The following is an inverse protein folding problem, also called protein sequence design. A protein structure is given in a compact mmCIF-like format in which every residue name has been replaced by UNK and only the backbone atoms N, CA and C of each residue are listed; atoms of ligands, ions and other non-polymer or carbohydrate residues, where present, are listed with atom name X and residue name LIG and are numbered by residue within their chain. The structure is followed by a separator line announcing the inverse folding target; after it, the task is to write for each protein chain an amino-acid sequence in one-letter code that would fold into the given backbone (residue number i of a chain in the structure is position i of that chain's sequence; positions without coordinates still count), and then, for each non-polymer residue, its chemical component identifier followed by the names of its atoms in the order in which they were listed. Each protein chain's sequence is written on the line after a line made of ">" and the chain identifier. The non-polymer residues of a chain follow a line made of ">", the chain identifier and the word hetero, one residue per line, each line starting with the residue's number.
data_IF_917129576425
#
_entry.id   IF_917129576425
#
_cell.length_a   1.000
_cell.length_b   1.000
_cell.length_c   1.000
_cell.angle_alpha   90.00
_cell.angle_beta   90.00
_cell.angle_gamma   90.00
#
_symmetry.space_group_name_H-M   'P 1'
#
loop_
_entity.id
_entity.type
_entity.pdbx_description
1 polymer ?
#
# COMPACT_ATOMS: atom_id res chain seq x y z
N UNK A 1 -50.28 11.46 30.29
CA UNK A 1 -49.13 12.31 29.66
C UNK A 1 -47.62 12.18 29.54
N UNK A 2 -46.73 11.54 30.70
CA UNK A 2 -45.83 11.08 30.81
C UNK A 2 -45.11 10.48 29.35
N UNK A 3 -46.47 9.28 28.40
CA UNK A 3 -46.54 8.54 27.37
C UNK A 3 -46.16 9.53 26.23
N UNK A 4 -46.97 10.44 25.89
CA UNK A 4 -46.68 11.31 24.85
C UNK A 4 -45.37 12.13 24.78
N UNK A 5 -45.18 12.43 25.81
CA UNK A 5 -43.66 13.38 26.09
C UNK A 5 -42.95 12.39 25.65
N UNK A 6 -42.65 11.02 25.70
CA UNK A 6 -41.79 10.03 25.18
C UNK A 6 -41.94 9.69 23.82
N UNK A 7 -43.08 9.78 23.25
CA UNK A 7 -43.58 9.41 21.93
C UNK A 7 -42.69 11.04 21.14
N UNK A 8 -42.84 12.12 21.75
CA UNK A 8 -42.34 13.10 21.34
C UNK A 8 -40.64 12.97 20.72
N UNK A 9 -40.20 12.79 21.79
CA UNK A 9 -38.75 13.18 22.38
C UNK A 9 -38.05 12.05 21.18
N UNK A 10 -38.45 10.77 21.15
CA UNK A 10 -37.90 9.80 20.12
C UNK A 10 -38.13 9.96 18.88
N UNK A 11 -39.62 10.60 18.66
CA UNK A 11 -39.70 11.30 17.32
C UNK A 11 -39.06 12.59 16.72
N UNK A 12 -38.75 13.30 17.73
CA UNK A 12 -37.78 14.51 17.25
C UNK A 12 -36.45 13.94 17.28
N UNK A 13 -35.68 12.86 17.89
CA UNK A 13 -34.44 12.43 18.04
C UNK A 13 -34.39 11.92 16.85
N UNK A 14 -35.54 10.71 16.42
CA UNK A 14 -35.35 10.26 15.17
C UNK A 14 -35.51 10.99 13.14
N UNK A 15 -36.26 12.07 14.04
CA UNK A 15 -36.11 13.12 11.83
C UNK A 15 -34.82 13.97 12.56
N UNK A 16 -34.13 14.49 13.76
CA UNK A 16 -32.91 15.24 13.76
C UNK A 16 -31.89 14.17 13.30
N UNK A 17 -31.61 12.94 13.73
CA UNK A 17 -30.80 12.15 13.17
C UNK A 17 -31.04 11.94 11.34
N UNK A 18 -31.98 11.82 11.11
CA UNK A 18 -31.65 11.83 9.45
C UNK A 18 -32.11 12.87 8.95
N UNK A 19 -32.59 13.99 9.32
CA UNK A 19 -31.63 15.15 8.67
C UNK A 19 -29.78 15.44 8.87
N UNK A 20 -29.61 15.04 9.43
CA UNK A 20 -27.54 15.05 9.44
C UNK A 20 -27.41 13.65 8.90
N UNK A 21 -27.94 12.85 8.72
CA UNK A 21 -27.73 11.74 8.01
C UNK A 21 -27.78 11.67 6.18
N UNK A 22 -28.49 12.73 5.90
CA UNK A 22 -29.16 13.06 4.49
C UNK A 22 -27.63 14.17 3.77
N UNK A 23 -27.62 15.07 5.11
CA UNK A 23 -26.99 16.38 4.77
C UNK A 23 -25.73 15.84 4.38
N UNK A 24 -24.50 14.73 5.32
CA UNK A 24 -23.36 14.85 4.79
C UNK A 24 -23.04 14.19 3.62
N UNK A 25 -23.57 13.27 3.18
CA UNK A 25 -23.41 12.24 2.22
C UNK A 25 -23.55 13.01 0.69
N UNK A 26 -24.83 13.97 0.88
CA UNK A 26 -25.28 15.47 -0.13
C UNK A 26 -24.29 16.29 -0.60
N UNK A 27 -23.48 16.38 0.34
CA UNK A 27 -22.24 17.74 0.20
C UNK A 27 -21.31 16.97 -0.05
N UNK A 28 -21.01 15.40 0.05
CA UNK A 28 -19.70 14.60 -1.00
C UNK A 28 -20.22 14.78 -1.89
N UNK A 29 -21.56 14.22 -2.53
CA UNK A 29 -21.91 14.07 -3.83
C UNK A 29 -21.81 15.38 -4.50
N UNK A 30 -22.23 16.41 -3.68
CA UNK A 30 -21.94 17.79 -4.63
C UNK A 30 -20.75 18.61 -4.75
N UNK A 31 -19.43 17.98 -4.19
CA UNK A 31 -17.98 17.83 -4.14
C UNK A 31 -18.02 19.27 -3.51
N UNK A 32 -19.22 19.57 -1.98
CA UNK A 32 -18.34 20.81 -1.22
C UNK A 32 -17.89 19.98 0.43
N UNK A 33 -18.01 18.30 0.50
CA UNK A 33 -17.23 18.15 1.50
C UNK A 33 -15.65 18.46 1.40
N UNK A 34 -15.39 18.79 2.74
CA UNK A 34 -13.87 18.79 3.05
C UNK A 34 -13.94 18.35 4.78
N UNK A 35 -12.84 18.20 4.81
CA UNK A 35 -12.17 17.20 6.16
C UNK A 35 -11.55 17.83 6.81
N UNK A 36 -11.44 17.92 8.13
CA UNK A 36 -10.53 18.72 9.17
C UNK A 36 -9.28 17.32 9.74
N UNK A 37 -8.45 17.90 9.22
CA UNK A 37 -7.08 16.77 9.03
C UNK A 37 -6.57 16.52 10.34
N UNK A 38 -6.60 18.12 11.17
CA UNK A 38 -5.87 18.51 12.66
C UNK A 38 -7.01 18.71 13.64
N UNK A 39 -6.79 18.60 14.47
CA UNK A 39 -7.87 19.64 15.86
C UNK A 39 -7.20 21.40 15.73
N UNK A 40 -8.46 21.94 15.41
CA UNK A 40 -8.09 22.85 14.44
C UNK A 40 -9.48 23.70 15.51
N UNK A 41 -9.30 25.42 14.94
CA UNK A 41 -10.60 25.83 15.52
C UNK A 41 -11.08 26.96 13.84
N UNK A 42 -12.44 27.70 14.27
CA UNK A 42 -12.80 28.19 13.31
C UNK A 42 -12.14 29.64 13.70
N UNK A 43 -11.57 30.60 12.51
CA UNK A 43 -11.73 31.98 13.01
C UNK A 43 -12.85 32.52 12.51
N UNK A 44 -13.09 34.08 12.38
CA UNK A 44 -14.06 35.12 12.12
C UNK A 44 -13.63 35.55 10.68
N UNK A 45 -11.91 35.93 10.40
CA UNK A 45 -11.42 36.26 9.17
C UNK A 45 -10.73 35.08 8.82
N UNK A 46 -9.82 35.68 7.74
CA UNK A 46 -8.85 34.93 7.16
C UNK A 46 -7.76 34.85 7.62
N UNK A 47 -7.18 35.18 8.98
CA UNK A 47 -6.43 35.28 10.04
C UNK A 47 -6.52 34.84 11.27
N UNK A 48 -5.00 34.51 11.70
CA UNK A 48 -4.68 34.06 13.12
C UNK A 48 -5.32 34.84 14.57
N UNK A 49 -5.96 36.23 13.99
CA UNK A 49 -5.75 37.21 14.86
C UNK A 49 -7.33 36.98 15.66
N UNK A 50 -8.37 36.34 14.92
CA UNK A 50 -10.04 36.36 15.85
C UNK A 50 -10.55 34.56 15.66
N UNK A 51 -9.99 34.70 16.40
CA UNK A 51 -10.29 32.67 17.05
C UNK A 51 -11.74 32.91 17.91
N UNK A 52 -12.25 32.07 16.81
CA UNK A 52 -13.72 31.66 17.98
C UNK A 52 -13.78 30.36 18.56
N UNK A 53 -14.50 30.84 19.35
CA UNK A 53 -14.78 29.65 20.58
C UNK A 53 -15.33 28.16 19.98
N UNK A 54 -15.02 27.82 18.70
CA UNK A 54 -15.46 26.43 18.16
C UNK A 54 -14.33 26.03 17.57
N UNK A 55 -14.24 24.76 18.36
CA UNK A 55 -13.06 24.35 17.81
C UNK A 55 -13.60 22.92 16.98
N UNK A 56 -12.70 22.34 16.41
CA UNK A 56 -13.35 21.10 15.06
C UNK A 56 -12.17 20.62 15.53
N UNK A 57 -12.60 18.69 15.73
CA UNK A 57 -11.83 17.90 15.81
C UNK A 57 -11.30 17.17 14.29
N UNK A 58 -10.34 16.36 14.68
CA UNK A 58 -9.89 15.82 13.47
C UNK A 58 -11.04 14.86 13.10
N UNK A 59 -10.89 14.77 11.75
CA UNK A 59 -12.26 13.71 10.97
C UNK A 59 -13.88 14.55 10.86
N UNK A 60 -13.50 15.63 11.28
CA UNK A 60 -15.06 16.57 11.22
C UNK A 60 -15.21 16.85 9.75
N UNK A 61 -16.13 16.52 9.46
CA UNK A 61 -17.15 16.65 8.36
C UNK A 61 -17.47 18.67 7.83
N UNK A 62 -16.79 19.42 7.31
CA UNK A 62 -17.65 20.33 6.90
C UNK A 62 -17.82 20.65 5.30
N UNK A 63 -19.11 21.89 5.11
CA UNK A 63 -19.40 22.31 3.96
C UNK A 63 -18.36 23.49 3.25
N UNK A 64 -17.63 23.16 2.20
CA UNK A 64 -15.95 24.50 1.62
C UNK A 64 -17.32 25.22 0.97
N UNK A 65 -16.78 26.42 1.17
CA UNK A 65 -17.72 27.68 0.67
C UNK A 65 -16.73 28.32 -0.20
N UNK A 66 -15.99 28.77 0.21
CA UNK A 66 -14.52 29.58 -0.73
C UNK A 66 -13.09 29.19 -0.08
N UNK A 67 -11.97 30.05 -1.26
CA UNK A 67 -11.11 30.22 -0.10
C UNK A 67 -10.56 31.72 -0.73
N UNK A 68 -9.48 31.62 0.42
CA UNK A 68 -9.00 32.83 -0.11
C UNK A 68 -7.95 33.13 -1.69
N UNK A 69 -8.28 34.23 -2.29
CA UNK A 69 -7.12 34.15 -3.30
C UNK A 69 -5.47 34.05 -2.97
N UNK A 70 -5.01 34.89 -1.99
CA UNK A 70 -3.64 34.89 -1.31
C UNK A 70 -3.49 33.86 -0.57
N UNK A 71 -1.89 33.53 -1.10
CA UNK A 71 -2.39 32.62 -0.13
C UNK A 71 -0.60 33.14 1.21
N UNK A 72 -0.85 32.35 2.42
CA UNK A 72 -0.81 32.89 3.58
C UNK A 72 0.39 31.99 4.45
N UNK A 73 2.11 32.52 4.72
CA UNK A 73 2.55 32.11 5.44
C UNK A 73 2.85 31.22 7.07
N UNK A 74 2.70 29.95 6.66
CA UNK A 74 2.73 29.34 8.21
C UNK A 74 4.35 29.13 8.65
N UNK A 75 4.77 30.07 9.35
CA UNK A 75 6.16 30.41 9.74
C UNK A 75 6.73 29.10 10.28
N UNK A 76 5.67 28.27 11.00
CA UNK A 76 6.38 27.14 11.80
C UNK A 76 6.74 25.89 10.30
N UNK A 77 6.56 25.84 9.70
CA UNK A 77 6.57 24.83 8.06
C UNK A 77 7.17 25.38 7.34
N UNK A 78 7.09 27.18 7.08
CA UNK A 78 8.00 27.17 5.86
C UNK A 78 6.95 27.38 4.50
N UNK A 79 5.86 27.22 4.68
CA UNK A 79 4.62 27.07 3.68
C UNK A 79 3.77 27.81 3.79
N UNK A 80 3.34 27.75 2.37
CA UNK A 80 2.06 28.86 1.85
C UNK A 80 1.06 28.23 1.94
N UNK A 81 -0.29 28.31 2.45
CA UNK A 81 -1.61 27.69 2.31
C UNK A 81 -2.37 28.98 1.95
N UNK A 82 -3.89 28.42 2.20
CA UNK A 82 -4.99 29.65 1.63
C UNK A 82 -5.77 29.22 2.71
N UNK A 83 -6.45 30.46 3.48
CA UNK A 83 -7.39 29.97 3.91
C UNK A 83 -8.95 29.64 3.19
N UNK A 84 -9.69 28.86 4.00
CA UNK A 84 -10.80 28.24 3.59
C UNK A 84 -12.03 28.52 4.61
N UNK A 85 -13.43 29.38 3.88
CA UNK A 85 -14.22 29.18 4.58
C UNK A 85 -15.09 28.51 4.33
N UNK A 86 -15.63 27.97 6.08
CA UNK A 86 -16.50 26.69 5.95
C UNK A 86 -17.61 26.94 6.27
N UNK A 87 -18.53 25.88 6.77
CA UNK A 87 -19.80 26.03 7.42
C UNK A 87 -19.90 24.20 7.64
N UNK A 88 -19.72 24.42 9.30
CA UNK A 88 -20.22 23.01 10.04
C UNK A 88 -21.34 22.47 9.96
N UNK A 89 -21.50 21.22 10.32
CA UNK A 89 -23.13 20.41 9.94
C UNK A 89 -23.98 20.87 10.71
N UNK A 90 -23.62 21.77 11.73
CA UNK A 90 -24.29 22.66 12.72
C UNK A 90 -25.41 23.50 12.18
N UNK A 91 -23.86 24.28 10.80
CA UNK A 91 -24.43 25.36 10.27
C UNK A 91 -23.88 26.76 10.59
N UNK A 92 -22.80 26.53 11.60
CA UNK A 92 -22.09 27.93 11.69
C UNK A 92 -20.57 27.75 11.18
N UNK A 93 -20.31 29.21 10.95
CA UNK A 93 -19.74 29.66 9.59
C UNK A 93 -18.26 30.08 10.12
N UNK A 94 -17.23 29.81 9.53
CA UNK A 94 -15.76 30.72 9.85
C UNK A 94 -14.71 29.92 8.91
N UNK A 95 -13.28 30.64 9.03
CA UNK A 95 -12.18 30.29 8.03
C UNK A 95 -11.48 29.23 9.19
N UNK A 96 -10.70 28.54 8.25
CA UNK A 96 -9.88 27.62 8.35
C UNK A 96 -8.53 27.62 7.74
N UNK A 97 -7.64 27.56 8.40
CA UNK A 97 -6.20 27.61 7.41
C UNK A 97 -6.25 26.62 6.80
N UNK A 98 -4.79 26.81 5.81
CA UNK A 98 -5.20 25.31 4.76
C UNK A 98 -4.51 24.37 4.84
N UNK A 99 -3.33 24.29 5.84
CA UNK A 99 -3.05 22.50 5.78
C UNK A 99 -3.65 22.06 7.41
N UNK A 100 -4.87 22.68 7.78
CA UNK A 100 -5.73 22.02 8.89
C UNK A 100 -6.86 21.29 8.03
N UNK A 101 -7.13 21.74 6.19
CA UNK A 101 -8.39 21.37 6.14
C UNK A 101 -8.48 20.72 4.93
N UNK A 102 -8.70 19.56 4.00
CA UNK A 102 -8.52 18.51 3.10
C UNK A 102 -9.62 18.70 2.37
N UNK A 103 -9.79 19.91 1.30
CA UNK A 103 -10.62 19.98 0.12
C UNK A 103 -11.15 19.03 -0.90
N UNK A 104 -12.43 19.20 -0.91
CA UNK A 104 -12.18 18.11 -2.18
C UNK A 104 -11.84 18.15 -3.99
N UNK A 105 -10.93 16.62 -4.12
CA UNK A 105 -9.97 16.39 -5.25
C UNK A 105 -11.24 16.63 -6.37
N UNK A 106 -11.26 17.45 -7.42
CA UNK A 106 -11.91 16.99 -8.74
C UNK A 106 -12.10 15.71 -9.73
N UNK A 107 -12.42 14.96 -10.13
CA UNK A 107 -12.78 13.00 -9.87
C UNK A 107 -11.69 13.11 -11.28
N UNK A 108 -11.95 14.59 -11.87
CA UNK A 108 -10.75 14.38 -13.00
C UNK A 108 -9.62 14.87 -12.52
N UNK A 109 -8.88 15.42 -11.64
CA UNK A 109 -7.35 15.66 -11.11
C UNK A 109 -7.38 14.11 -10.49
N UNK A 110 -8.08 13.30 -10.22
CA UNK A 110 -7.66 12.20 -9.39
C UNK A 110 -6.35 10.86 -10.71
N UNK A 111 -5.50 10.08 -9.94
CA UNK A 111 -5.22 9.29 -11.18
C UNK A 111 -6.22 8.22 -10.92
N UNK A 112 -5.90 7.44 -12.20
CA UNK A 112 -6.89 6.70 -13.14
C UNK A 112 -7.42 5.12 -12.06
N UNK A 113 -6.60 4.95 -11.41
CA UNK A 113 -6.73 3.82 -10.49
C UNK A 113 -7.72 4.18 -9.43
N UNK A 114 -7.58 5.21 -9.25
CA UNK A 114 -8.45 5.68 -8.00
C UNK A 114 -10.32 6.05 -8.16
N UNK A 115 -10.28 6.63 -9.62
CA UNK A 115 -11.40 6.74 -9.88
C UNK A 115 -12.71 5.69 -9.56
N UNK A 116 -12.13 4.65 -9.82
CA UNK A 116 -13.25 3.74 -9.52
C UNK A 116 -13.60 3.39 -7.88
N UNK A 117 -12.88 4.07 -7.42
CA UNK A 117 -13.71 4.15 -5.58
C UNK A 117 -14.27 5.16 -5.26
N UNK A 118 -14.43 5.96 -6.40
CA UNK A 118 -15.32 7.84 -6.06
C UNK A 118 -16.47 7.41 -5.76
N UNK A 119 -17.25 7.67 -4.59
CA UNK A 119 -18.59 7.88 -4.17
C UNK A 119 -19.43 5.92 -4.38
N UNK A 120 -18.32 5.20 -3.98
CA UNK A 120 -18.88 3.47 -4.01
C UNK A 120 -18.82 3.65 -2.55
N UNK A 121 -20.13 2.54 -2.41
CA UNK A 121 -19.86 2.17 -1.06
C UNK A 121 -19.57 1.09 -0.24
N UNK A 122 -18.68 1.54 0.76
CA UNK A 122 -18.26 -0.11 1.61
C UNK A 122 -18.67 -0.21 2.99
N UNK A 123 -18.75 -0.95 3.31
CA UNK A 123 -18.78 -1.83 5.02
C UNK A 123 -17.71 -1.84 5.56
N UNK A 124 -17.07 -0.94 6.47
CA UNK A 124 -15.96 -1.05 7.09
C UNK A 124 -16.00 -1.10 8.56
N UNK A 125 -17.05 -1.59 8.75
CA UNK A 125 -17.70 -2.28 10.29
C UNK A 125 -18.00 -0.83 10.90
N UNK A 126 -18.36 -0.81 12.02
CA UNK A 126 -18.95 -0.42 12.93
C UNK A 126 -18.87 0.81 12.94
N UNK A 127 -20.31 1.90 12.78
CA UNK A 127 -20.26 3.29 12.74
C UNK A 127 -20.16 3.45 11.05
N UNK A 128 -19.29 2.61 10.34
CA UNK A 128 -19.14 2.75 8.97
C UNK A 128 -19.58 1.59 7.94
N UNK A 129 -20.79 0.91 7.94
CA UNK A 129 -21.08 -0.03 7.96
C UNK A 129 -21.88 0.63 6.06
N UNK A 130 -21.97 1.19 5.70
CA UNK A 130 -22.39 1.93 4.44
C UNK A 130 -21.57 3.66 3.91
N UNK A 131 -20.09 3.09 4.32
CA UNK A 131 -19.37 4.57 3.98
C UNK A 131 -19.27 4.94 2.88
N UNK A 132 -18.94 6.06 2.20
CA UNK A 132 -19.01 6.32 0.88
C UNK A 132 -17.76 7.01 0.74
N UNK A 133 -16.65 6.10 0.10
CA UNK A 133 -15.75 7.39 -0.10
C UNK A 133 -15.34 8.14 -1.28
N UNK A 134 -14.66 9.19 -0.95
CA UNK A 134 -14.35 10.49 -1.52
C UNK A 134 -13.14 10.45 -1.62
N UNK A 135 -12.88 11.68 -2.55
CA UNK A 135 -11.00 12.11 -2.19
C UNK A 135 -10.53 13.92 -2.15
N UNK A 136 -9.79 14.07 -0.87
CA UNK A 136 -9.40 15.08 -0.35
C UNK A 136 -8.37 15.28 -0.82
N UNK A 137 -7.48 16.88 -0.55
CA UNK A 137 -6.34 17.44 -0.68
C UNK A 137 -6.40 18.74 -0.07
N UNK A 138 -5.36 18.67 0.54
CA UNK A 138 -4.19 19.92 1.25
C UNK A 138 -2.88 20.08 0.01
N UNK A 139 -3.39 21.64 -0.76
CA UNK A 139 -2.49 21.88 -1.87
C UNK A 139 -1.99 23.39 -0.89
N UNK A 140 -0.61 23.32 -1.16
CA UNK A 140 0.26 25.03 -0.54
C UNK A 140 1.46 24.80 -1.20
N UNK A 141 2.43 25.45 -1.00
CA UNK A 141 4.13 26.00 -1.40
C UNK A 141 4.28 25.57 -0.36
N UNK A 142 5.83 25.10 -0.74
CA UNK A 142 7.36 25.37 0.38
C UNK A 142 8.17 26.31 -0.06
N UNK A 143 8.34 26.88 0.88
CA UNK A 143 9.30 28.26 0.81
C UNK A 143 10.51 28.08 0.65
N UNK A 144 10.95 28.09 -0.56
CA UNK A 144 12.52 28.39 -0.53
C UNK A 144 12.98 29.36 -0.24
N UNK A 145 14.61 29.57 0.36
CA UNK A 145 14.61 30.79 0.70
C UNK A 145 15.38 31.59 -1.07
N UNK A 146 14.54 32.27 -1.46
CA UNK A 146 14.89 32.39 -2.92
C UNK A 146 13.00 33.29 -3.20
N UNK A 147 13.47 33.35 -4.55
CA UNK A 147 12.41 34.35 -5.52
C UNK A 147 11.21 33.01 -5.04
N UNK A 148 9.89 33.66 -4.34
CA UNK A 148 8.57 33.44 -4.49
C UNK A 148 7.81 32.01 -5.67
N UNK A 149 8.19 32.76 -6.88
CA UNK A 149 7.57 32.22 -7.79
C UNK A 149 7.71 30.57 -8.32
N UNK A 150 9.47 30.30 -7.59
CA UNK A 150 10.09 29.13 -7.99
C UNK A 150 9.33 27.97 -6.83
N UNK A 151 8.60 28.16 -5.52
CA UNK A 151 8.28 27.50 -4.50
C UNK A 151 7.97 25.80 -5.03
N UNK A 152 8.18 24.95 -4.77
CA UNK A 152 7.63 23.84 -4.99
C UNK A 152 6.29 23.51 -4.51
N UNK A 153 5.25 22.65 -5.15
CA UNK A 153 4.32 22.36 -4.79
C UNK A 153 4.05 21.57 -3.32
N UNK A 154 3.71 22.13 -2.51
CA UNK A 154 3.12 21.28 -1.04
C UNK A 154 1.99 20.58 -1.74
N UNK A 155 1.32 19.05 -1.51
CA UNK A 155 0.66 18.62 -1.81
C UNK A 155 0.30 17.52 -0.76
N UNK A 156 -1.01 17.29 -0.20
CA UNK A 156 -1.25 16.00 0.66
C UNK A 156 -2.49 15.42 -0.29
N UNK A 157 -2.39 14.18 -0.08
CA UNK A 157 -3.79 13.70 -1.43
C UNK A 157 -4.21 12.37 0.53
N UNK A 158 -5.53 12.66 0.18
CA UNK A 158 -6.61 11.79 1.31
C UNK A 158 -7.64 10.66 0.84
N UNK A 159 -7.46 9.60 1.08
CA UNK A 159 -8.87 8.59 0.64
C UNK A 159 -9.90 9.17 1.67
N UNK A 160 -11.03 9.02 1.55
CA UNK A 160 -11.70 9.51 2.92
C UNK A 160 -12.69 8.83 2.58
N UNK A 161 -13.54 7.83 3.95
CA UNK A 161 -14.27 6.93 4.02
C UNK A 161 -15.43 7.77 5.15
N UNK A 162 -16.60 8.20 4.56
CA UNK A 162 -17.43 8.78 5.59
C UNK A 162 -18.87 8.41 5.76
N UNK A 163 -19.48 8.21 6.52
CA UNK A 163 -20.42 7.69 7.03
C UNK A 163 -21.70 8.66 6.59
N UNK A 164 -22.82 8.41 6.88
CA UNK A 164 -24.07 9.07 6.61
C UNK A 164 -24.35 10.03 7.30
N UNK A 165 -23.95 10.26 8.64
CA UNK A 165 -24.42 11.06 10.04
C UNK A 165 -22.76 12.09 10.10
N UNK A 166 -21.89 12.02 9.13
CA UNK A 166 -20.73 12.90 8.59
C UNK A 166 -19.73 12.32 9.80
N UNK A 167 -19.16 11.08 10.37
CA UNK A 167 -18.12 10.80 10.78
C UNK A 167 -17.64 10.36 9.95
N UNK A 168 -15.84 10.84 9.64
CA UNK A 168 -15.05 10.44 8.71
C UNK A 168 -13.82 10.02 8.88
N UNK A 169 -13.10 9.06 8.35
CA UNK A 169 -11.76 8.64 8.48
C UNK A 169 -11.01 8.71 7.04
N UNK A 170 -9.97 8.86 7.75
CA UNK A 170 -8.82 9.37 6.25
C UNK A 170 -7.87 8.67 6.22
N UNK A 171 -7.23 7.83 5.21
CA UNK A 171 -5.69 8.18 4.93
C UNK A 171 -4.69 8.66 3.60
N UNK A 172 -3.63 9.17 4.58
CA UNK A 172 -2.73 9.76 3.80
C UNK A 172 -1.78 8.88 2.26
N UNK A 173 -3.09 8.70 1.29
CA UNK A 173 -2.14 8.09 0.05
C UNK A 173 -1.05 8.76 -1.37
N UNK A 174 -0.82 9.94 -0.80
CA UNK A 174 -0.14 10.39 -1.52
C UNK A 174 0.45 12.15 -1.18
N UNK A 175 2.06 12.07 -0.94
CA UNK A 175 2.56 13.53 -0.52
C UNK A 175 3.38 14.13 -1.27
N UNK A 176 3.55 15.14 -1.83
CA UNK A 176 4.73 16.02 -2.76
C UNK A 176 4.98 17.34 -1.43
N UNK A 177 5.98 17.03 -1.45
CA UNK A 177 7.13 18.73 -0.99
C UNK A 177 8.43 18.38 -1.11
N UNK A 178 9.34 19.40 -0.92
CA UNK A 178 10.39 19.92 -1.10
C UNK A 178 11.35 18.55 -0.61
N UNK A 179 10.87 17.74 0.16
CA UNK A 179 11.78 17.12 0.92
C UNK A 179 11.98 15.32 0.00
N UNK A 180 10.26 15.55 -0.29
CA UNK A 180 10.17 14.22 -1.39
C UNK A 180 8.65 14.14 -1.91
N UNK A 181 8.74 12.74 -2.52
CA UNK A 181 7.10 12.42 -3.15
C UNK A 181 6.91 11.20 -2.41
N UNK A 182 5.27 11.40 -2.37
CA UNK A 182 5.16 9.52 -1.77
C UNK A 182 3.75 9.63 -2.97
N UNK A 183 3.50 7.98 -3.66
CA UNK A 183 2.41 8.19 -4.33
C UNK A 183 2.06 6.40 -4.16
N UNK A 184 0.37 6.15 -3.96
CA UNK A 184 0.15 4.99 -3.68
C UNK A 184 0.30 4.22 -5.04
N UNK A 185 0.81 3.00 -4.74
CA UNK A 185 1.16 2.53 -6.80
C UNK A 185 -0.49 1.79 -6.56
N UNK A 186 -1.05 0.92 -5.98
CA UNK A 186 -1.76 0.31 -6.32
C UNK A 186 -3.00 0.55 -4.83
N UNK A 187 -4.44 0.11 -5.08
CA UNK A 187 -5.03 -0.04 -3.55
C UNK A 187 -6.25 -1.54 -4.02
N UNK A 188 -6.51 -1.82 -2.46
CA UNK A 188 -7.75 -3.23 -2.74
C UNK A 188 -8.78 -2.74 -1.75
N UNK A 189 -9.66 -2.95 -1.74
CA UNK A 189 -10.83 -3.02 -0.77
C UNK A 189 -11.21 -4.17 -0.80
N UNK A 190 -10.94 -5.26 0.26
CA UNK A 190 -11.83 -6.59 0.48
C UNK A 190 -11.64 -6.91 1.55
N UNK A 191 -12.54 -7.84 2.33
CA UNK A 191 -12.87 -8.40 3.86
C UNK A 191 -11.16 -9.58 3.63
N UNK A 192 -10.22 -8.67 4.27
CA UNK A 192 -9.16 -9.08 4.99
C UNK A 192 -9.36 -10.57 5.82
N UNK A 193 -9.72 -9.52 7.08
CA UNK A 193 -9.62 -9.82 8.61
C UNK A 193 -10.89 -11.12 8.39
N UNK A 194 -11.65 -12.02 7.56
CA UNK A 194 -13.01 -12.44 7.41
C UNK A 194 -13.97 -12.29 8.61
N UNK A 195 -14.05 -10.73 9.09
CA UNK A 195 -15.22 -10.69 9.60
C UNK A 195 -16.39 -9.84 9.03
N UNK A 196 -16.76 -10.26 7.50
CA UNK A 196 -18.05 -9.48 6.93
C UNK A 196 -17.71 -8.20 6.36
N UNK A 197 -16.43 -7.21 6.90
CA UNK A 197 -16.25 -6.14 6.68
C UNK A 197 -14.21 -5.60 6.02
N UNK A 198 -14.37 -4.54 5.02
CA UNK A 198 -13.75 -4.52 4.58
C UNK A 198 -12.78 -3.69 5.18
N UNK A 199 -11.49 -4.34 4.68
CA UNK A 199 -9.64 -4.03 4.63
C UNK A 199 -9.60 -3.30 4.01
N UNK A 200 -8.65 -2.13 4.28
CA UNK A 200 -7.29 -1.66 2.90
C UNK A 200 -6.29 -2.04 3.02
N UNK A 201 -6.05 -2.67 1.58
CA UNK A 201 -4.79 -2.91 1.58
C UNK A 201 -4.29 -2.22 0.35
N UNK A 202 -3.03 -1.56 0.48
CA UNK A 202 -2.22 -1.04 -0.35
C UNK A 202 -0.84 -1.20 -0.47
N UNK A 203 -0.42 -0.67 -1.77
CA UNK A 203 1.06 -0.87 -1.81
C UNK A 203 1.37 0.90 -1.93
N UNK A 204 2.54 1.41 -1.10
CA UNK A 204 2.93 2.82 -1.11
C UNK A 204 3.97 2.83 -1.97
N UNK A 205 4.64 3.80 -3.06
CA UNK A 205 5.92 4.00 -3.13
C UNK A 205 6.30 5.88 -2.38
N UNK A 206 7.56 5.35 -2.06
CA UNK A 206 8.42 6.85 -1.34
C UNK A 206 9.45 6.91 -2.12
N UNK A 207 9.69 8.42 -2.70
CA UNK A 207 11.03 9.00 -2.98
C UNK A 207 11.32 10.13 -2.26
N UNK A 208 12.80 9.78 -1.53
CA UNK A 208 13.55 11.12 -1.06
C UNK A 208 13.98 11.95 -1.94
N UNK A 209 14.14 13.07 -1.74
CA UNK A 209 14.93 13.82 -2.46
C UNK A 209 16.42 13.62 -2.28
N UNK A 210 16.92 12.88 -0.95
CA UNK A 210 18.27 13.00 -0.44
C UNK A 210 18.82 11.69 -1.06
N UNK A 211 17.65 10.78 -0.91
CA UNK A 211 18.14 9.06 -1.56
C UNK A 211 17.47 8.77 -2.64
N UNK A 212 18.57 8.67 -3.62
CA UNK A 212 18.04 8.26 -4.82
C UNK A 212 17.33 7.14 -4.96
N UNK A 213 16.74 6.29 -3.69
CA UNK A 213 16.35 5.09 -3.47
C UNK A 213 15.03 5.55 -3.56
N UNK A 214 14.27 4.73 -4.45
CA UNK A 214 12.39 4.84 -4.31
C UNK A 214 12.73 3.23 -3.12
N UNK A 215 12.08 3.77 -1.95
CA UNK A 215 11.28 3.06 -1.36
C UNK A 215 9.49 2.75 -1.44
N UNK A 216 9.61 1.37 -0.98
CA UNK A 216 7.68 0.81 -1.04
C UNK A 216 7.89 0.28 0.06
N UNK A 217 6.31 -0.05 0.37
CA UNK A 217 5.62 -0.40 1.56
C UNK A 217 4.20 -1.42 1.00
N UNK A 218 4.12 -2.27 1.18
CA UNK A 218 2.74 -2.89 1.45
C UNK A 218 2.34 -2.91 2.91
N UNK A 219 1.04 -2.45 3.27
CA UNK A 219 0.18 -2.31 4.06
C UNK A 219 -1.14 -2.35 4.64
N UNK A 220 -1.85 -2.70 5.49
CA UNK A 220 -3.03 -3.23 5.53
C UNK A 220 -3.79 -2.31 6.88
N UNK A 221 -4.79 -1.82 6.71
CA UNK A 221 -5.63 -1.48 7.41
C UNK A 221 -6.97 -1.62 7.88
N UNK A 222 -7.17 -2.24 8.99
CA UNK A 222 -8.80 -2.18 9.50
C UNK A 222 -9.71 -1.12 10.40
N UNK A 223 -10.89 -0.90 10.51
CA UNK A 223 -11.13 -0.60 11.19
C UNK A 223 -11.45 -1.61 12.76
N UNK A 224 -10.60 -0.75 13.42
CA UNK A 224 -10.75 -1.53 15.29
C UNK A 224 -11.52 -0.45 16.20
N UNK A 225 -11.96 -0.82 16.90
CA UNK A 225 -12.62 -0.09 17.68
C UNK A 225 -13.42 1.43 17.25
N UNK A 226 -13.67 1.30 16.10
CA UNK A 226 -13.93 2.60 15.36
C UNK A 226 -12.90 3.35 14.84
N UNK A 227 -11.56 3.12 14.76
CA UNK A 227 -11.10 4.22 14.42
C UNK A 227 -9.84 2.86 13.48
N UNK A 228 -9.48 3.65 12.07
CA UNK A 228 -8.68 3.11 11.28
C UNK A 228 -7.62 2.99 11.74
N UNK A 229 -7.00 1.47 11.98
CA UNK A 229 -5.49 1.30 12.04
C UNK A 229 -4.54 0.50 11.11
N UNK A 230 -3.32 0.65 11.46
CA UNK A 230 -2.49 -0.20 10.16
C UNK A 230 -2.65 -1.67 11.43
N UNK A 231 -2.75 -2.71 10.67
CA UNK A 231 -2.55 -3.78 11.36
C UNK A 231 -1.62 -5.09 10.90
N UNK A 232 -1.03 -4.32 10.03
CA UNK A 232 -0.10 -5.15 9.11
C UNK A 232 1.02 -3.72 8.00
N UNK A 233 2.29 -4.26 7.92
CA UNK A 233 3.12 -2.98 7.06
C UNK A 233 4.02 -4.51 6.88
N UNK A 234 4.92 -4.50 5.65
CA UNK A 234 6.20 -4.65 5.36
C UNK A 234 6.90 -3.72 4.20
N UNK A 235 8.27 -3.63 4.51
CA UNK A 235 9.16 -2.83 3.37
C UNK A 235 9.54 -3.59 2.28
N UNK A 236 9.38 -3.07 1.54
CA UNK A 236 9.47 -4.49 0.39
C UNK A 236 10.84 -3.65 -0.29
N UNK A 237 11.78 -2.83 0.18
CA UNK A 237 13.29 -2.53 -0.58
C UNK A 237 13.85 -3.05 0.72
N UNK A 238 14.54 -4.05 0.51
CA UNK A 238 15.87 -4.16 1.67
C UNK A 238 17.23 -3.80 0.91
N UNK A 239 17.88 -4.01 1.15
CA UNK A 239 19.26 -3.48 1.08
C UNK A 239 19.96 -3.92 0.09
N UNK A 240 21.16 -3.10 -0.57
CA UNK A 240 21.64 -4.11 -1.67
C UNK A 240 23.23 -4.81 -1.34
N UNK A 241 22.63 -5.33 0.33
CA UNK A 241 23.08 -6.58 0.42
C UNK A 241 22.51 -7.83 -0.13
N UNK A 242 22.63 -8.09 -1.76
CA UNK A 242 22.41 -9.26 -2.51
C UNK A 242 22.46 -10.73 -1.62
N UNK A 243 21.22 -10.62 -1.29
CA UNK A 243 20.67 -12.55 -0.88
C UNK A 243 19.07 -12.73 -1.38
N UNK A 244 18.72 -11.79 -1.40
CA UNK A 244 17.04 -12.20 -2.11
C UNK A 244 17.43 -11.36 -3.19
N UNK A 245 16.45 -12.77 -4.28
CA UNK A 245 16.51 -12.31 -5.75
C UNK A 245 15.12 -11.76 -5.95
N UNK A 246 14.09 -12.25 -5.05
CA UNK A 246 12.19 -11.62 -5.67
C UNK A 246 11.60 -12.10 -4.42
N UNK A 247 11.20 -11.39 -4.32
CA UNK A 247 9.97 -11.74 -3.02
C UNK A 247 8.47 -11.28 -3.15
N UNK A 248 7.68 -12.52 -3.24
CA UNK A 248 6.25 -12.32 -3.86
C UNK A 248 5.22 -12.77 -2.35
N UNK A 249 4.18 -12.10 -2.79
CA UNK A 249 2.95 -11.79 -1.26
C UNK A 249 1.80 -12.35 -1.86
N UNK A 250 1.10 -13.20 -1.27
CA UNK A 250 -0.37 -13.58 -1.29
C UNK A 250 -1.14 -13.32 -0.44
N UNK A 251 -1.89 -12.42 -0.53
CA UNK A 251 -2.52 -11.97 0.55
C UNK A 251 -4.14 -12.48 0.59
N UNK A 252 -4.61 -13.25 1.24
CA UNK A 252 -6.31 -13.60 1.06
C UNK A 252 -6.61 -13.87 2.25
N UNK A 253 -8.05 -13.74 2.56
CA UNK A 253 -8.86 -14.81 3.40
C UNK A 253 -7.81 -14.59 4.95
N UNK A 254 -7.31 -13.51 5.31
CA UNK A 254 -6.49 -13.22 6.53
C UNK A 254 -5.42 -14.26 6.88
N UNK A 255 -4.95 -14.55 5.50
CA UNK A 255 -3.36 -14.98 5.40
C UNK A 255 -2.77 -14.20 4.50
N UNK A 256 -1.58 -13.73 4.77
CA UNK A 256 -0.39 -13.60 4.25
C UNK A 256 0.69 -14.65 4.44
N UNK A 257 0.95 -14.89 2.85
CA UNK A 257 2.16 -15.91 2.50
C UNK A 257 3.21 -14.86 1.61
N UNK A 258 4.18 -15.27 2.21
CA UNK A 258 5.38 -14.50 1.51
C UNK A 258 6.68 -15.83 1.09
N UNK A 259 6.77 -15.49 -0.09
CA UNK A 259 7.71 -16.30 -0.82
C UNK A 259 9.00 -15.22 -1.02
N UNK A 260 10.30 -16.26 -0.47
CA UNK A 260 11.58 -15.46 -1.24
C UNK A 260 11.45 -16.37 -1.72
N UNK A 261 12.94 -16.04 -2.76
CA UNK A 261 13.68 -16.75 -3.21
C UNK A 261 15.31 -15.38 -3.24
N UNK A 262 16.53 -16.79 -2.53
CA UNK A 262 17.55 -16.23 -2.30
C UNK A 262 18.58 -17.03 -2.91
N UNK A 263 19.69 -16.42 -3.45
CA UNK A 263 20.95 -16.52 -3.82
C UNK A 263 21.78 -16.53 -2.62
N UNK A 264 22.40 -17.46 -2.22
CA UNK A 264 23.70 -17.49 -1.60
C UNK A 264 24.81 -18.08 -1.64
N UNK A 265 26.30 -18.14 -1.06
CA UNK A 265 27.01 -18.84 -1.07
C UNK A 265 26.90 -20.40 -0.68
N UNK A 266 27.54 -21.05 -1.15
CA UNK A 266 27.28 -23.10 -0.41
C UNK A 266 27.29 -22.75 0.39
N UNK A 267 28.39 -22.39 1.05
CA UNK A 267 28.47 -22.67 2.87
C UNK A 267 27.56 -21.80 3.72
N UNK A 268 26.05 -20.96 3.21
CA UNK A 268 25.27 -20.59 3.68
C UNK A 268 24.05 -21.68 3.17
N UNK A 269 24.06 -22.47 2.38
CA UNK A 269 22.75 -23.37 2.04
C UNK A 269 22.67 -24.35 3.18
N UNK A 270 21.60 -23.91 3.44
CA UNK A 270 20.92 -25.15 4.65
C UNK A 270 19.98 -26.33 4.71
N UNK A 271 19.68 -26.54 3.69
CA UNK A 271 19.18 -27.81 3.20
C UNK A 271 19.68 -29.18 3.73
N UNK A 272 19.65 -30.41 3.47
CA UNK A 272 19.99 -31.35 3.30
C UNK A 272 20.71 -31.85 2.27
N UNK A 273 20.62 -31.47 1.06
CA UNK A 273 21.23 -31.28 -0.30
C UNK A 273 22.32 -30.64 -0.25
N UNK A 274 22.84 -30.19 0.67
CA UNK A 274 24.27 -29.19 0.70
C UNK A 274 25.48 -30.50 0.39
N UNK A 275 25.61 -31.44 0.53
CA UNK A 275 26.80 -32.55 0.06
C UNK A 275 26.54 -33.05 -1.29
N UNK A 276 25.07 -32.53 -2.47
CA UNK A 276 24.76 -32.80 -3.27
C UNK A 276 24.90 -31.53 -4.00
N UNK A 277 25.72 -30.11 -3.77
CA UNK A 277 25.71 -28.93 -4.66
C UNK A 277 26.90 -29.54 -5.49
N UNK A 278 27.11 -28.77 -6.50
CA UNK A 278 28.43 -28.93 -7.22
C UNK A 278 29.47 -28.09 -6.79
N UNK A 279 30.76 -28.66 -7.16
CA UNK A 279 31.94 -27.73 -7.07
C UNK A 279 32.29 -26.34 -7.46
N UNK A 280 31.20 -26.04 -8.35
CA UNK A 280 32.23 -24.93 -8.58
C UNK A 280 31.72 -23.62 -8.25
N UNK A 281 33.46 -23.26 -8.38
CA UNK A 281 33.63 -22.14 -7.42
C UNK A 281 32.60 -20.66 -7.72
N UNK A 282 32.13 -20.14 -8.86
CA UNK A 282 31.20 -19.33 -9.05
C UNK A 282 29.72 -19.43 -8.36
N UNK A 283 29.35 -20.78 -8.44
CA UNK A 283 28.37 -21.34 -8.56
C UNK A 283 27.59 -20.88 -6.93
N UNK A 284 26.28 -20.19 -6.51
CA UNK A 284 25.48 -19.34 -5.83
C UNK A 284 24.02 -20.80 -5.77
N UNK A 285 24.06 -21.37 -4.66
CA UNK A 285 22.93 -22.03 -4.02
C UNK A 285 21.53 -20.89 -4.25
N UNK A 286 20.73 -22.01 -4.18
CA UNK A 286 19.35 -21.18 -4.36
C UNK A 286 18.34 -21.94 -3.27
N UNK A 287 17.87 -21.20 -3.01
CA UNK A 287 16.79 -21.60 -1.46
C UNK A 287 15.76 -20.85 -1.78
N UNK A 288 14.13 -21.28 -1.50
CA UNK A 288 12.88 -20.89 -1.64
C UNK A 288 12.82 -20.79 -0.14
N UNK A 289 12.35 -19.14 0.07
CA UNK A 289 11.80 -19.89 2.38
C UNK A 289 10.52 -18.90 1.89
N UNK A 290 9.54 -19.63 2.65
CA UNK A 290 8.00 -19.29 2.94
C UNK A 290 8.18 -18.87 3.88
N UNK A 291 7.24 -17.86 4.56
CA UNK A 291 6.42 -17.63 5.74
C UNK A 291 5.21 -17.15 5.32
N UNK A 292 4.49 -18.00 6.47
CA UNK A 292 3.04 -17.91 6.39
C UNK A 292 2.32 -16.96 7.78
N UNK A 293 2.05 -15.79 7.28
CA UNK A 293 1.10 -15.09 8.73
C UNK A 293 -0.23 -15.38 8.33
N UNK A 294 -1.01 -15.22 9.89
CA UNK A 294 -2.84 -15.23 9.96
C UNK A 294 -3.33 -14.32 10.69
N UNK A 295 -4.04 -13.21 10.57
CA UNK A 295 -4.95 -12.98 11.24
C UNK A 295 -5.47 -13.82 12.68
N UNK A 296 -5.36 -13.17 13.22
CA UNK A 296 -5.85 -13.53 14.86
C UNK A 296 -7.15 -12.56 15.36
N UNK A 297 -8.53 -13.04 14.96
CA UNK A 297 -9.85 -12.40 15.45
C UNK A 297 -9.54 -12.34 17.07
N UNK A 298 -8.72 -12.90 17.77
CA UNK A 298 -9.33 -12.69 18.70
C UNK A 298 -8.02 -11.49 19.62
N UNK A 299 -7.21 -11.58 19.50
CA UNK A 299 -6.11 -10.86 19.65
C UNK A 299 -6.27 -9.66 18.65
N UNK A 300 -6.53 -9.70 17.76
CA UNK A 300 -6.49 -8.09 16.62
C UNK A 300 -5.18 -8.09 16.00
N UNK A 301 -4.74 -9.43 16.27
CA UNK A 301 -3.10 -9.20 15.26
C UNK A 301 -2.47 -10.19 14.60
N UNK A 302 -1.52 -9.94 13.77
CA UNK A 302 -0.93 -11.12 12.73
C UNK A 302 -0.19 -12.24 13.56
N UNK A 303 -0.50 -12.89 13.66
CA UNK A 303 0.71 -14.26 14.04
C UNK A 303 1.43 -15.16 13.03
N UNK A 304 2.18 -15.41 13.44
CA UNK A 304 2.67 -16.82 12.59
C UNK A 304 1.98 -17.45 12.71
N UNK A 305 1.80 -18.16 11.37
CA UNK A 305 0.80 -19.66 11.04
C UNK A 305 1.95 -20.47 11.13
N UNK A 306 2.79 -20.48 10.43
CA UNK A 306 4.19 -21.49 9.71
C UNK A 306 5.08 -20.22 9.67
N UNK A 307 6.19 -20.69 10.43
CA UNK A 307 7.55 -20.18 10.44
C UNK A 307 8.13 -20.53 9.31
N UNK A 308 9.17 -19.91 8.88
CA UNK A 308 9.96 -20.24 7.72
C UNK A 308 10.64 -21.38 7.33
N UNK A 309 9.73 -22.50 6.30
CA UNK A 309 9.89 -23.05 5.44
C UNK A 309 10.92 -22.54 4.43
N UNK A 310 11.96 -24.01 4.20
CA UNK A 310 13.00 -23.40 3.57
C UNK A 310 13.00 -24.83 2.29
N UNK A 311 12.83 -24.73 1.14
CA UNK A 311 13.70 -25.42 -0.06
C UNK A 311 13.40 -25.34 -1.28
N UNK A 312 14.32 -26.07 -1.68
CA UNK A 312 14.94 -26.02 -3.06
C UNK A 312 13.56 -25.76 -4.13
N UNK A 313 13.63 -24.99 -5.10
CA UNK A 313 12.87 -24.44 -5.79
C UNK A 313 12.27 -25.72 -6.77
N UNK A 314 11.11 -26.03 -7.23
CA UNK A 314 10.57 -26.66 -8.18
C UNK A 314 10.21 -25.35 -9.45
N UNK A 315 10.83 -26.34 -10.71
CA UNK A 315 10.68 -25.83 -11.75
C UNK A 315 9.92 -26.52 -13.24
N UNK A 316 9.46 -26.12 -14.22
CA UNK A 316 9.02 -26.59 -15.39
C UNK A 316 10.27 -26.89 -16.49
N UNK A 317 10.67 -27.54 -17.28
CA UNK A 317 11.56 -27.48 -18.02
C UNK A 317 10.72 -27.50 -19.06
N UNK A 318 10.78 -26.03 -20.49
CA UNK A 318 9.61 -26.09 -20.99
C UNK A 318 9.87 -26.35 -22.51
N UNK A 319 11.41 -26.30 -22.91
CA UNK A 319 12.20 -26.23 -24.05
C UNK A 319 13.26 -27.51 -23.54
N UNK A 320 13.01 -28.50 -24.83
CA UNK A 320 14.13 -29.76 -24.93
C UNK A 320 15.58 -29.14 -24.86
N UNK A 321 15.94 -30.02 -23.94
CA UNK A 321 17.57 -29.88 -23.28
C UNK A 321 18.25 -30.97 -23.02
N UNK A 322 19.71 -30.91 -22.39
CA UNK A 322 20.47 -31.57 -22.53
C UNK A 322 20.73 -31.47 -20.92
N UNK A 323 20.82 -32.10 -20.34
CA UNK A 323 21.55 -32.38 -19.04
C UNK A 323 22.93 -32.72 -19.00
N UNK A 324 24.13 -31.61 -18.55
CA UNK A 324 25.28 -31.80 -18.84
C UNK A 324 26.33 -32.16 -17.65
N UNK A 325 27.36 -33.12 -17.61
CA UNK A 325 28.22 -33.05 -16.46
C UNK A 325 28.87 -31.48 -15.66
N UNK A 326 28.95 -30.58 -16.55
CA UNK A 326 29.48 -29.02 -16.61
C UNK A 326 28.51 -28.30 -17.37
N UNK A 327 28.76 -27.00 -16.79
CA UNK A 327 28.36 -25.64 -17.87
C UNK A 327 28.92 -25.24 -18.46
N UNK A 328 28.62 -26.03 -19.91
CA UNK A 328 29.50 -25.25 -21.04
C UNK A 328 28.77 -26.32 -22.38
N UNK A 329 28.21 -26.25 -22.81
CA UNK A 329 28.24 -26.48 -24.82
C UNK A 329 28.48 -28.11 -25.59
N UNK A 330 29.96 -27.81 -24.84
CA UNK A 330 31.08 -28.86 -25.14
C UNK A 330 30.99 -29.78 -23.73
N UNK A 331 29.92 -29.85 -23.09
CA UNK A 331 29.89 -30.92 -21.94
C UNK A 331 29.53 -32.30 -22.29
N UNK A 332 29.92 -33.31 -21.21
CA UNK A 332 29.88 -34.38 -21.68
C UNK A 332 27.94 -34.60 -20.79
N UNK A 333 27.33 -35.04 -21.83
CA UNK A 333 26.32 -35.41 -21.67
C UNK A 333 25.50 -36.47 -20.69
N UNK A 334 24.74 -36.23 -20.52
CA UNK A 334 24.08 -37.21 -18.69
C UNK A 334 22.77 -37.80 -19.62
N UNK A 335 21.73 -36.82 -19.80
CA UNK A 335 20.58 -37.59 -20.28
C UNK A 335 19.62 -35.96 -21.49
N UNK A 336 18.48 -36.55 -21.72
CA UNK A 336 17.78 -35.63 -22.72
C UNK A 336 16.79 -35.13 -21.62
N UNK A 337 16.13 -34.05 -21.41
CA UNK A 337 14.81 -33.65 -20.56
C UNK A 337 13.76 -33.02 -21.85
N UNK A 338 12.74 -33.65 -21.58
CA UNK A 338 11.66 -33.39 -22.74
C UNK A 338 10.75 -32.91 -21.71
N UNK A 339 9.93 -31.08 -21.87
CA UNK A 339 9.00 -30.64 -21.92
C UNK A 339 7.46 -31.10 -21.83
N UNK A 340 6.63 -31.03 -20.58
CA UNK A 340 7.38 -30.62 -19.56
C UNK A 340 7.88 -31.62 -18.47
N UNK A 341 8.78 -31.02 -18.05
CA UNK A 341 9.46 -31.81 -17.11
C UNK A 341 9.92 -31.25 -15.62
N UNK A 342 9.56 -32.20 -14.43
CA UNK A 342 9.59 -30.93 -13.28
C UNK A 342 11.03 -31.80 -12.80
N UNK A 343 11.80 -30.42 -12.28
CA UNK A 343 12.93 -30.47 -12.05
C UNK A 343 13.31 -29.55 -10.80
N UNK A 344 14.57 -29.84 -10.02
CA UNK A 344 14.58 -28.81 -8.72
C UNK A 344 15.61 -28.26 -8.76
N UNK A 345 15.46 -27.13 -8.54
CA UNK A 345 17.13 -26.14 -8.96
C UNK A 345 17.98 -26.20 -7.40
N UNK A 346 19.24 -26.21 -7.77
CA UNK A 346 20.12 -26.09 -6.39
C UNK A 346 21.20 -24.73 -6.50
N UNK A 347 21.80 -24.83 -7.84
CA UNK A 347 22.81 -24.04 -8.19
C UNK A 347 22.37 -23.03 -9.62
N UNK A 348 22.83 -21.44 -9.10
CA UNK A 348 22.78 -20.99 -10.53
C UNK A 348 24.33 -20.23 -10.84
N UNK A 349 25.11 -20.29 -12.10
CA UNK A 349 26.19 -20.20 -11.86
C UNK A 349 25.70 -18.92 -13.56
N UNK A 350 26.62 -17.69 -13.34
CA UNK A 350 26.49 -16.58 -14.14
C UNK A 350 27.60 -17.22 -15.21
N UNK A 351 27.53 -16.48 -16.08
CA UNK A 351 28.87 -16.31 -17.42
C UNK A 351 28.96 -15.23 -18.10
N UNK A 352 29.19 -15.09 -18.80
CA UNK A 352 29.43 -13.49 -19.61
C UNK A 352 28.95 -13.67 -20.75
N UNK A 353 29.04 -15.21 -21.18
CA UNK A 353 27.61 -14.86 -22.71
C UNK A 353 26.65 -16.10 -22.26
N UNK A 354 26.63 -16.74 -21.53
CA UNK A 354 25.74 -17.66 -21.13
C UNK A 354 25.26 -17.95 -19.37
N UNK A 355 23.95 -18.26 -19.10
CA UNK A 355 24.23 -18.41 -17.36
C UNK A 355 23.17 -19.99 -17.72
N UNK A 356 23.58 -20.78 -16.65
CA UNK A 356 23.33 -21.98 -16.12
C UNK A 356 22.58 -22.48 -14.75
N UNK A 357 21.87 -23.31 -14.62
CA UNK A 357 21.46 -23.95 -13.43
C UNK A 357 22.09 -25.41 -13.34
N UNK A 358 22.75 -25.73 -12.16
CA UNK A 358 22.62 -26.88 -11.70
C UNK A 358 21.30 -27.50 -10.70
N UNK A 359 21.13 -28.23 -11.33
CA UNK A 359 19.53 -29.14 -11.16
C UNK A 359 19.34 -30.52 -10.66
N UNK A 360 18.36 -31.27 -9.95
CA UNK A 360 18.42 -32.68 -9.94
C UNK A 360 16.76 -32.84 -10.73
N UNK A 361 16.79 -33.84 -11.53
CA UNK A 361 15.98 -34.44 -12.39
C UNK A 361 14.83 -35.26 -11.26
N UNK A 362 13.85 -35.37 -11.61
CA UNK A 362 12.38 -36.59 -11.30
C UNK A 362 13.47 -37.85 -10.78
N UNK A 363 14.02 -38.28 -12.10
CA UNK A 363 14.99 -39.53 -11.81
C UNK A 363 15.99 -39.35 -10.90
N UNK A 364 16.14 -38.17 -10.40
CA UNK A 364 17.43 -38.43 -9.24
C UNK A 364 18.86 -37.81 -10.03
N UNK A 365 18.73 -37.68 -11.50
CA UNK A 365 20.25 -37.45 -12.05
C UNK A 365 20.30 -35.99 -11.34
N UNK A 366 21.48 -35.27 -11.63
CA UNK A 366 21.85 -33.97 -11.17
C UNK A 366 22.72 -33.54 -12.47
N UNK A 367 22.90 -32.13 -12.53
CA UNK A 367 23.58 -31.63 -13.97
C UNK A 367 22.79 -30.56 -14.56
N UNK A 368 23.90 -29.75 -14.96
CA UNK A 368 24.02 -28.44 -15.32
C UNK A 368 22.59 -28.44 -16.99
N UNK A 369 21.91 -27.58 -16.93
CA UNK A 369 21.10 -27.37 -18.11
C UNK A 369 21.28 -25.15 -18.20
N UNK A 370 21.34 -25.12 -19.65
CA UNK A 370 21.28 -23.28 -19.47
C UNK A 370 19.60 -22.91 -19.19
N UNK A 371 20.15 -22.00 -18.71
CA UNK A 371 18.82 -21.11 -18.12
C UNK A 371 17.71 -20.64 -18.99
N UNK A 372 17.99 -20.64 -20.05
CA UNK A 372 16.70 -20.45 -21.25
C UNK A 372 16.11 -21.58 -21.48
N UNK A 373 16.58 -22.79 -20.73
CA UNK A 373 15.46 -24.11 -20.77
C UNK A 373 14.78 -24.14 -19.77
N UNK A 374 14.41 -23.20 -18.91
CA UNK A 374 13.43 -22.90 -18.16
C UNK A 374 12.28 -21.60 -18.26
N UNK A 375 10.83 -21.89 -18.27
CA UNK A 375 10.13 -20.91 -18.22
C UNK A 375 10.39 -20.13 -18.09
N UNK A 376 9.67 -18.66 -19.27
CA UNK A 376 10.49 -17.28 -19.43
C UNK A 376 10.18 -16.27 -18.39
N UNK A 377 9.08 -17.27 -17.14
CA UNK A 377 8.54 -16.74 -16.04
C UNK A 377 9.46 -16.84 -14.84
N UNK A 378 10.18 -18.09 -14.91
CA UNK A 378 11.54 -18.18 -14.04
C UNK A 378 13.03 -17.30 -14.55
N UNK A 379 12.75 -17.34 -16.18
CA UNK A 379 14.20 -16.59 -16.54
C UNK A 379 14.13 -15.11 -15.90
N UNK A 380 12.56 -14.51 -15.97
CA UNK A 380 12.46 -13.01 -15.46
C UNK A 380 12.67 -13.04 -14.29
N UNK A 381 11.94 -13.65 -13.60
CA UNK A 381 12.74 -13.71 -11.73
C UNK A 381 13.79 -14.40 -11.80
N UNK A 382 14.70 -14.93 -12.56
CA UNK A 382 16.41 -14.77 -12.15
C UNK A 382 17.17 -13.89 -12.89
N UNK A 383 17.18 -13.06 -13.82
CA UNK A 383 17.81 -12.62 -14.40
C UNK A 383 17.87 -10.88 -14.69
N UNK A 384 17.00 -10.41 -13.50
CA UNK A 384 16.87 -9.39 -13.21
C UNK A 384 16.87 -8.27 -14.40
N UNK A 385 15.63 -8.94 -15.18
CA UNK A 385 14.85 -7.46 -15.95
C UNK A 385 14.00 -6.84 -15.27
N UNK A 386 13.64 -7.20 -13.94
CA UNK A 386 12.84 -5.81 -13.04
C UNK A 386 13.60 -5.94 -12.13
N UNK A 387 14.39 -4.77 -11.43
CA UNK A 387 14.83 -4.77 -10.10
C UNK A 387 13.87 -4.06 -8.92
N UNK A 388 13.14 -5.24 -8.65
CA UNK A 388 11.76 -5.77 -7.54
C UNK A 388 10.60 -5.48 -8.53
N UNK A 389 10.65 -6.96 -8.84
CA UNK A 389 8.87 -7.64 -9.06
C UNK A 389 8.56 -7.52 -8.25
N UNK A 390 7.14 -7.36 -7.97
CA UNK A 390 6.28 -7.03 -7.11
C UNK A 390 4.95 -8.06 -7.88
N UNK A 391 4.53 -9.12 -7.42
CA UNK A 391 3.20 -9.83 -8.01
C UNK A 391 2.46 -9.84 -6.76
N UNK A 392 1.54 -8.74 -6.94
CA UNK A 392 0.08 -8.97 -6.31
C UNK A 392 -1.21 -9.67 -7.03
N UNK A 393 -1.63 -10.73 -6.72
CA UNK A 393 -2.72 -11.16 -7.18
C UNK A 393 -3.78 -11.34 -6.36
N UNK A 394 -4.91 -10.60 -6.62
CA UNK A 394 -6.06 -10.46 -5.26
C UNK A 394 -7.39 -11.22 -6.11
N UNK A 395 -7.20 -12.36 -5.59
CA UNK A 395 -8.81 -13.22 -6.02
C UNK A 395 -9.51 -13.52 -4.62
#
# INVERSE_FOLDING_TARGET
>A
MKVKIFFYTFLMIWFSKNSFASKSIELILQGKAALVINNTRLYEDSSYLKPTLLNLKENDLVEWLSSTTNEYLDNAQNQLFKWHFVKTLSGKTGWIYGDELAIPTPILRLESKLRPYVHQKKNLGASFESAIIWFGSIEGKDVKKGKSFFNPIYKESYIVFSNDVGKSLALNYANASESGKSELNQIWISDFTKDGKEDILWEKRIESVDNHHVERSLEIYSILAGNLQKIWDEKLDESLQNKIFNKKYLIKEGIIRISTLELMDNDQYSLSSKSKLSTYFNAKAIESSTLSLKWNSQSKTIDTLYGFSKIAPKVDIIQLTQLLLSPSDNSTYISILNPPEKCTLLQFIEKPEKSWFYIRTNGGNYGFIPANALSAAYYQQFIGFNKNSIEIIVE
#
